data_IF_745674736647
#
_entry.id   IF_745674736647
#
_cell.length_a   1.000
_cell.length_b   1.000
_cell.length_c   1.000
_cell.angle_alpha   90.00
_cell.angle_beta   90.00
_cell.angle_gamma   90.00
#
_symmetry.space_group_name_H-M   'P 1'
#
loop_
_entity.id
_entity.type
_entity.pdbx_description
1 polymer ?
#
# COMPACT_ATOMS: atom_id res chain seq x y z
N UNK A 1 14.38 -15.86 -6.32
CA UNK A 1 13.24 -16.36 -6.68
C UNK A 1 12.34 -15.02 -6.66
N UNK A 2 12.28 -14.47 -7.59
CA UNK A 2 11.18 -13.25 -7.70
C UNK A 2 9.80 -13.84 -7.60
N UNK A 3 9.35 -13.77 -6.66
CA UNK A 3 7.69 -14.17 -6.19
C UNK A 3 7.06 -13.12 -7.22
N UNK A 4 6.53 -13.78 -8.41
CA UNK A 4 5.70 -13.30 -9.22
C UNK A 4 4.86 -12.62 -8.47
N UNK A 5 4.11 -11.39 -8.15
CA UNK A 5 3.08 -10.93 -7.48
C UNK A 5 1.79 -11.71 -8.62
N UNK A 6 0.63 -12.62 -7.85
CA UNK A 6 -0.34 -12.49 -8.44
C UNK A 6 -1.16 -11.73 -9.20
N UNK A 7 -1.13 -12.55 -10.24
CA UNK A 7 -1.76 -11.67 -11.55
C UNK A 7 -3.32 -11.81 -11.44
N UNK A 8 -3.72 -10.61 -10.80
CA UNK A 8 -5.04 -9.94 -10.36
C UNK A 8 -4.50 -8.65 -9.24
N UNK A 9 -3.79 -7.87 -9.74
CA UNK A 9 -3.12 -6.61 -8.77
C UNK A 9 -4.00 -5.75 -8.65
N UNK A 10 -4.76 -5.37 -8.21
CA UNK A 10 -5.85 -3.86 -7.23
C UNK A 10 -4.50 -3.29 -6.85
N UNK A 11 -3.41 -3.57 -6.32
CA UNK A 11 -2.75 -3.13 -5.38
C UNK A 11 -1.34 -2.47 -5.77
N UNK A 12 -0.93 -1.53 -5.74
CA UNK A 12 0.99 -0.90 -6.62
C UNK A 12 1.44 -0.79 -5.08
N UNK A 13 2.85 -0.96 -5.39
CA UNK A 13 3.87 -1.50 -4.79
C UNK A 13 4.42 -1.20 -3.53
N UNK A 14 4.30 -2.48 -2.58
CA UNK A 14 4.74 -2.32 -1.16
C UNK A 14 5.79 -2.00 -0.65
N UNK A 15 5.95 -1.32 0.00
CA UNK A 15 7.18 -1.01 1.13
C UNK A 15 6.68 -1.99 2.63
N UNK A 16 7.47 -2.46 2.94
CA UNK A 16 7.63 -3.06 3.80
C UNK A 16 8.58 -2.57 4.65
N UNK A 17 8.47 -2.52 6.21
CA UNK A 17 10.01 -2.46 7.13
C UNK A 17 9.91 -3.60 8.19
N UNK A 18 10.23 -4.30 8.50
CA UNK A 18 10.92 -5.12 9.52
C UNK A 18 11.92 -4.52 10.22
N UNK A 19 11.48 -4.10 11.46
CA UNK A 19 12.33 -3.35 12.76
C UNK A 19 12.66 -5.14 13.69
N UNK A 20 13.54 -5.56 12.87
CA UNK A 20 14.11 -7.03 13.62
C UNK A 20 13.46 -6.99 14.90
N UNK A 21 14.14 -8.89 15.27
CA UNK A 21 14.10 -10.12 14.41
C UNK A 21 12.79 -11.06 15.10
N UNK A 22 12.44 -12.05 13.80
CA UNK A 22 11.19 -12.79 13.90
C UNK A 22 11.67 -14.41 14.07
N UNK A 23 11.93 -14.88 15.43
CA UNK A 23 11.13 -15.83 16.22
C UNK A 23 10.84 -15.33 17.55
N UNK A 24 10.66 -14.27 17.82
CA UNK A 24 10.34 -13.56 19.31
C UNK A 24 10.11 -12.62 18.77
N UNK A 25 9.52 -11.75 17.87
CA UNK A 25 9.17 -10.49 18.06
C UNK A 25 8.69 -9.63 18.87
N UNK A 26 7.43 -10.62 19.59
CA UNK A 26 6.85 -10.00 20.63
C UNK A 26 7.72 -10.47 21.89
N UNK A 27 8.19 -11.36 22.18
CA UNK A 27 9.67 -11.39 22.83
C UNK A 27 10.14 -10.61 23.11
N UNK A 28 10.86 -9.72 22.26
CA UNK A 28 11.84 -8.75 21.98
C UNK A 28 11.43 -7.32 21.82
N UNK A 29 10.10 -6.89 21.22
CA UNK A 29 9.93 -5.88 20.86
C UNK A 29 9.87 -5.44 19.59
N UNK A 30 9.75 -6.73 18.46
CA UNK A 30 9.93 -6.39 16.97
C UNK A 30 8.37 -6.04 16.80
N UNK A 31 8.65 -4.71 15.34
CA UNK A 31 7.22 -4.84 15.08
C UNK A 31 7.48 -5.13 13.74
N UNK A 32 5.93 -5.19 13.07
CA UNK A 32 5.66 -5.52 11.39
C UNK A 32 5.19 -3.93 10.89
N UNK A 33 5.53 -3.40 9.78
CA UNK A 33 4.93 -2.21 9.26
C UNK A 33 4.46 -2.89 7.47
N UNK A 34 3.27 -2.33 7.37
CA UNK A 34 3.05 -2.43 6.16
C UNK A 34 2.38 -0.98 5.36
N UNK A 35 2.53 -0.58 3.93
CA UNK A 35 2.02 0.68 3.48
C UNK A 35 1.49 0.30 2.20
N UNK A 36 0.25 0.54 1.67
CA UNK A 36 -0.39 -0.53 1.04
C UNK A 36 -1.43 1.19 0.26
N UNK A 37 -1.63 1.22 -1.26
CA UNK A 37 -2.46 1.69 -1.48
C UNK A 37 -3.01 1.25 -2.90
N UNK A 38 -4.34 1.02 -2.92
CA UNK A 38 -4.84 0.55 -3.71
C UNK A 38 -4.84 1.17 -5.31
N UNK A 39 -4.66 0.20 -6.25
CA UNK A 39 -4.25 0.80 -7.92
C UNK A 39 -6.07 1.50 -8.30
N UNK A 40 -5.83 2.39 -8.99
CA UNK A 40 -7.08 2.68 -9.78
C UNK A 40 -6.90 1.59 -10.81
N UNK A 41 -9.37 1.75 -10.68
CA UNK A 41 -9.35 0.53 -11.61
C UNK A 41 -9.88 1.43 -13.11
N UNK A 42 -9.24 0.54 -14.00
CA UNK A 42 -9.13 0.76 -15.50
C UNK A 42 -7.72 0.70 -16.05
N UNK A 43 -7.96 0.69 -17.48
CA UNK A 43 -6.61 0.41 -17.84
C UNK A 43 -5.80 2.41 -18.04
N UNK A 44 -4.83 1.92 -18.17
CA UNK A 44 -3.69 3.26 -18.37
C UNK A 44 -4.54 4.36 -18.87
N UNK A 45 -4.95 4.01 -19.92
CA UNK A 45 -5.70 5.40 -20.75
C UNK A 45 -6.88 5.52 -19.93
N UNK A 46 -7.67 4.92 -19.00
CA UNK A 46 -9.05 5.37 -18.64
C UNK A 46 -8.38 5.99 -17.26
N UNK A 47 -7.42 5.64 -16.32
CA UNK A 47 -7.07 6.17 -15.24
C UNK A 47 -5.87 7.39 -15.41
N UNK A 48 -5.03 7.48 -16.39
CA UNK A 48 -4.16 8.23 -17.20
C UNK A 48 -4.37 9.35 -17.95
N UNK A 49 -5.38 9.22 -18.63
CA UNK A 49 -6.26 10.02 -19.90
C UNK A 49 -5.64 9.29 -21.38
N UNK A 50 -5.76 9.80 -22.39
CA UNK A 50 -5.44 9.04 -23.73
C UNK A 50 -4.02 10.15 -23.96
N UNK A 51 -4.30 10.59 -23.48
CA UNK A 51 -2.78 11.83 -24.01
C UNK A 51 -1.31 11.56 -23.20
N UNK A 52 -1.46 10.32 -21.85
CA UNK A 52 -0.11 9.76 -21.82
C UNK A 52 1.04 9.18 -23.24
N UNK A 53 1.60 9.66 -23.09
CA UNK A 53 2.41 9.28 -24.55
C UNK A 53 3.60 7.88 -23.89
N UNK A 54 2.88 6.67 -24.28
CA UNK A 54 2.72 5.53 -23.43
C UNK A 54 4.04 5.20 -22.44
N UNK A 55 3.62 6.30 -21.38
CA UNK A 55 4.69 6.86 -19.84
C UNK A 55 3.99 5.79 -18.71
N UNK A 56 3.53 4.69 -19.14
CA UNK A 56 2.58 4.24 -18.24
C UNK A 56 3.74 4.04 -16.91
N UNK A 57 5.34 3.46 -17.31
CA UNK A 57 6.28 3.16 -16.59
C UNK A 57 6.83 4.07 -15.49
N UNK A 58 7.04 5.56 -16.13
CA UNK A 58 7.38 6.67 -15.01
C UNK A 58 6.25 6.92 -14.02
N UNK A 59 4.73 6.51 -14.54
CA UNK A 59 4.04 7.21 -13.56
C UNK A 59 3.93 5.69 -12.54
N UNK A 60 4.10 4.94 -13.25
CA UNK A 60 4.42 3.16 -12.22
C UNK A 60 5.52 3.91 -10.82
N UNK A 61 6.76 4.35 -11.93
CA UNK A 61 7.96 4.22 -10.60
C UNK A 61 7.32 5.92 -9.70
N UNK A 62 6.98 6.79 -9.69
CA UNK A 62 6.76 7.83 -9.82
C UNK A 62 5.75 7.66 -8.51
N UNK A 63 4.81 6.71 -8.72
CA UNK A 63 3.84 5.78 -7.80
C UNK A 63 4.37 4.97 -6.61
N UNK A 64 5.55 4.32 -7.12
CA UNK A 64 6.35 3.75 -6.47
C UNK A 64 7.02 4.61 -5.04
N UNK A 65 7.81 5.60 -5.85
CA UNK A 65 8.52 6.08 -5.34
C UNK A 65 7.63 7.20 -3.90
N UNK A 66 6.20 7.84 -4.46
CA UNK A 66 5.27 8.39 -3.35
C UNK A 66 5.30 7.29 -2.19
N UNK A 67 4.92 5.62 -2.52
CA UNK A 67 5.21 5.15 -1.29
C UNK A 67 5.76 4.81 -0.49
N UNK A 68 7.07 4.86 -1.31
CA UNK A 68 8.58 5.03 -0.08
C UNK A 68 8.42 6.47 0.35
N UNK A 69 7.77 7.62 0.06
CA UNK A 69 8.16 8.65 1.03
C UNK A 69 7.08 8.51 1.89
N UNK A 70 6.01 7.71 1.33
CA UNK A 70 4.52 7.90 2.54
C UNK A 70 5.14 6.43 3.66
N UNK A 71 5.89 5.77 3.33
CA UNK A 71 6.79 4.34 3.99
C UNK A 71 7.58 5.21 5.21
N UNK A 72 8.52 6.30 4.83
CA UNK A 72 9.22 6.66 5.72
C UNK A 72 8.55 7.55 6.21
N UNK A 73 7.36 8.56 6.06
CA UNK A 73 7.18 9.30 7.17
C UNK A 73 6.44 8.39 8.17
N UNK A 74 5.97 7.31 7.91
CA UNK A 74 4.95 6.73 8.50
C UNK A 74 6.20 6.00 9.84
N UNK A 75 7.33 5.83 9.25
CA UNK A 75 8.18 4.63 9.99
C UNK A 75 9.00 5.99 10.92
N UNK A 76 9.26 7.25 10.26
CA UNK A 76 9.75 8.32 11.03
C UNK A 76 8.52 8.59 11.97
N UNK A 77 7.51 8.87 12.27
CA UNK A 77 6.31 9.29 12.96
C UNK A 77 6.29 8.05 14.19
N UNK A 78 6.61 6.76 13.68
CA UNK A 78 6.84 5.60 14.40
C UNK A 78 7.73 5.65 15.30
N UNK A 79 8.99 5.79 15.24
CA UNK A 79 10.33 6.13 15.52
C UNK A 79 10.10 7.15 16.52
N UNK A 80 9.63 8.62 16.34
CA UNK A 80 9.71 9.63 16.83
C UNK A 80 8.74 9.06 18.17
N UNK A 81 7.38 9.08 18.29
CA UNK A 81 6.45 7.88 19.35
C UNK A 81 7.22 7.33 20.38
N UNK A 82 8.10 6.00 19.86
CA UNK A 82 8.76 5.56 20.57
C UNK A 82 10.05 5.99 20.91
N UNK A 83 10.24 7.14 20.61
CA UNK A 83 11.52 7.75 21.05
C UNK A 83 12.99 6.64 20.40
N UNK A 84 13.15 6.35 19.44
CA UNK A 84 13.89 5.84 18.86
C UNK A 84 14.45 6.20 17.22
N UNK A 85 15.61 5.97 16.84
CA UNK A 85 16.41 6.57 15.77
C UNK A 85 16.53 5.25 14.92
N UNK A 86 16.04 5.00 13.62
CA UNK A 86 15.88 3.87 12.86
C UNK A 86 17.04 4.27 11.73
N UNK A 87 17.53 2.99 11.09
CA UNK A 87 18.05 2.56 9.73
C UNK A 87 16.76 1.87 9.24
N UNK A 88 16.55 2.36 7.61
CA UNK A 88 15.90 1.38 7.18
C UNK A 88 17.21 0.52 6.23
N UNK A 89 16.75 -0.56 5.67
CA UNK A 89 17.46 -1.40 4.56
C UNK A 89 16.13 -1.82 3.83
N UNK A 90 16.27 -2.09 2.57
CA UNK A 90 15.64 -2.77 1.60
C UNK A 90 16.10 -3.84 0.37
N UNK A 91 15.64 -4.34 -0.02
CA UNK A 91 16.08 -5.48 -1.04
C UNK A 91 16.46 -4.96 -2.51
N UNK A 92 17.95 -5.22 -2.83
CA UNK A 92 18.64 -4.57 -4.08
C UNK A 92 17.68 -5.63 -5.20
N UNK A 93 16.86 -4.12 -5.33
CA UNK A 93 16.51 -4.25 -7.00
C UNK A 93 17.16 -4.41 -8.45
N UNK A 94 17.69 -2.81 -8.78
CA UNK A 94 18.75 -3.04 -10.25
C UNK A 94 19.36 -1.57 -9.39
N UNK A 95 21.17 -1.66 -10.37
CA UNK A 95 21.72 -0.30 -9.76
C UNK A 95 20.70 0.92 -10.06
N UNK A 96 20.44 0.92 -11.41
CA UNK A 96 20.00 2.22 -12.01
C UNK A 96 18.79 2.73 -11.54
N UNK A 97 17.80 1.47 -10.69
CA UNK A 97 16.85 2.11 -9.77
C UNK A 97 17.39 2.45 -8.58
N UNK A 98 18.51 1.66 -8.02
CA UNK A 98 18.33 2.02 -6.71
C UNK A 98 19.35 3.37 -6.65
N UNK A 99 19.82 3.82 -7.36
CA UNK A 99 20.40 5.47 -7.21
C UNK A 99 19.33 6.02 -7.57
N UNK A 100 18.19 6.08 -8.32
CA UNK A 100 17.01 6.87 -8.56
C UNK A 100 15.97 6.91 -7.19
N UNK A 101 16.21 5.45 -6.17
CA UNK A 101 15.45 6.25 -5.34
C UNK A 101 15.88 6.17 -3.81
N UNK A 102 17.45 6.30 -3.93
CA UNK A 102 18.33 6.74 -2.89
C UNK A 102 18.23 7.99 -3.02
N UNK A 103 18.28 8.45 -4.12
CA UNK A 103 18.57 10.32 -4.51
C UNK A 103 17.22 10.96 -4.13
N UNK A 104 16.15 10.35 -4.56
CA UNK A 104 14.55 11.03 -4.28
C UNK A 104 14.50 10.79 -2.40
N UNK A 105 14.52 9.55 -1.90
CA UNK A 105 14.88 9.38 -0.51
C UNK A 105 15.47 10.42 0.26
N UNK A 106 16.67 10.87 0.38
CA UNK A 106 17.39 11.90 0.61
C UNK A 106 16.52 13.24 0.20
N UNK A 107 16.41 13.35 -1.08
CA UNK A 107 15.27 14.51 -1.39
C UNK A 107 14.49 14.55 -0.70
N UNK A 108 13.42 14.16 0.18
CA UNK A 108 12.27 13.58 0.72
C UNK A 108 12.73 13.85 2.01
N UNK A 109 13.33 13.35 2.55
CA UNK A 109 14.37 13.50 4.11
C UNK A 109 14.50 14.95 4.52
N UNK A 110 15.07 15.57 3.49
CA UNK A 110 15.58 17.00 3.72
C UNK A 110 14.94 17.75 3.48
N UNK A 111 13.80 17.65 2.48
CA UNK A 111 12.61 18.57 1.86
C UNK A 111 11.96 18.71 3.00
N UNK A 112 11.92 18.05 4.07
CA UNK A 112 10.53 17.28 4.93
C UNK A 112 10.97 17.84 6.40
N UNK A 113 12.23 17.57 6.65
CA UNK A 113 12.83 18.11 7.97
C UNK A 113 12.17 19.20 8.80
N UNK A 114 11.99 20.14 7.24
CA UNK A 114 12.14 21.61 8.03
C UNK A 114 10.84 21.45 8.80
N UNK A 115 9.97 21.19 8.33
CA UNK A 115 8.58 21.28 8.97
C UNK A 115 7.77 20.17 10.03
N UNK A 116 8.81 18.95 9.73
CA UNK A 116 8.19 17.59 10.35
C UNK A 116 9.82 17.23 11.42
N UNK A 117 9.65 16.94 12.31
CA UNK A 117 11.20 17.19 12.86
C UNK A 117 10.82 15.62 13.36
N UNK A 118 10.17 14.43 12.90
CA UNK A 118 10.20 13.06 13.24
C UNK A 118 10.64 12.87 12.13
N UNK A 119 11.47 13.29 11.11
CA UNK A 119 12.20 13.13 10.27
C UNK A 119 13.45 12.97 10.30
N UNK A 120 13.77 13.60 11.75
CA UNK A 120 15.26 13.52 12.41
C UNK A 120 15.28 12.20 12.87
N UNK A 121 14.88 11.04 12.84
CA UNK A 121 14.84 9.73 13.83
C UNK A 121 15.34 8.97 12.61
N UNK A 122 15.48 8.91 11.47
CA UNK A 122 15.80 8.29 10.24
C UNK A 122 17.94 8.97 10.10
N UNK A 123 18.25 7.75 10.49
CA UNK A 123 19.68 8.55 10.53
C UNK A 123 20.27 8.67 9.26
N UNK A 124 19.76 7.52 8.23
CA UNK A 124 20.58 7.77 6.72
C UNK A 124 19.16 7.21 5.83
N UNK A 125 19.53 7.42 4.56
CA UNK A 125 18.49 6.94 3.44
C UNK A 125 18.43 5.58 3.45
N UNK A 126 17.44 4.94 2.95
CA UNK A 126 17.31 3.68 2.55
C UNK A 126 18.61 3.07 2.38
N UNK A 127 19.49 1.97 3.02
CA UNK A 127 20.54 1.21 2.34
C UNK A 127 20.13 -0.34 1.75
N UNK A 128 20.94 -0.60 1.01
CA UNK A 128 20.04 -2.12 0.21
C UNK A 128 20.99 -3.43 0.89
N UNK A 129 20.34 -4.47 0.91
CA UNK A 129 20.85 -5.70 1.38
C UNK A 129 20.37 -6.75 0.34
N UNK A 130 21.43 -7.67 0.11
CA UNK A 130 20.97 -8.69 -0.94
C UNK A 130 20.00 -9.68 -0.27
N UNK A 131 18.93 -9.99 -0.86
CA UNK A 131 17.92 -10.74 -0.21
C UNK A 131 18.41 -12.33 -0.36
N UNK A 132 19.21 -13.26 -1.21
CA UNK A 132 19.66 -14.43 -0.55
C UNK A 132 20.31 -14.40 0.46
N UNK A 133 20.95 -13.61 1.19
CA UNK A 133 21.66 -13.95 2.60
C UNK A 133 21.47 -12.96 3.39
N UNK A 134 20.17 -12.46 3.45
CA UNK A 134 19.34 -12.30 4.77
C UNK A 134 17.90 -12.80 4.53
N UNK A 135 17.98 -13.08 6.32
CA UNK A 135 16.39 -13.84 6.81
C UNK A 135 16.07 -12.74 6.89
N UNK A 136 15.97 -11.50 7.22
CA UNK A 136 15.38 -9.95 7.39
C UNK A 136 14.11 -10.29 6.05
N UNK A 137 15.25 -10.01 5.13
CA UNK A 137 14.50 -9.32 3.81
C UNK A 137 13.57 -10.63 3.16
N UNK A 138 13.94 -12.25 3.46
CA UNK A 138 13.15 -12.75 3.09
C UNK A 138 11.65 -13.13 3.74
N UNK A 139 12.13 -12.71 5.47
CA UNK A 139 10.95 -12.24 6.12
C UNK A 139 9.78 -11.40 5.83
N UNK A 140 10.56 -10.36 5.49
CA UNK A 140 9.62 -9.16 4.73
C UNK A 140 9.13 -10.04 3.48
N UNK A 141 9.60 -10.57 2.95
CA UNK A 141 8.74 -10.91 1.39
C UNK A 141 7.95 -11.72 2.07
N UNK A 142 7.74 -12.68 2.91
CA UNK A 142 6.62 -13.46 3.30
C UNK A 142 5.45 -12.64 4.03
N UNK A 143 6.38 -11.69 4.41
CA UNK A 143 4.92 -10.89 5.17
C UNK A 143 3.81 -9.39 4.05
N UNK A 144 4.86 -9.23 2.97
CA UNK A 144 4.40 -8.68 1.96
C UNK A 144 3.22 -9.41 1.34
N UNK A 145 3.56 -10.91 1.02
CA UNK A 145 2.52 -12.15 0.35
C UNK A 145 1.66 -12.32 1.49
N UNK A 146 1.56 -12.10 2.36
CA UNK A 146 0.54 -12.50 3.95
C UNK A 146 -0.37 -10.79 3.28
N UNK A 147 0.34 -9.31 3.00
CA UNK A 147 -0.57 -8.51 3.37
C UNK A 147 -1.14 -9.02 1.62
N UNK A 148 -0.46 -9.09 0.76
CA UNK A 148 -1.19 -9.36 -0.81
C UNK A 148 -2.24 -10.04 -0.77
N UNK A 149 -1.97 -11.07 0.05
CA UNK A 149 -3.69 -12.09 -0.13
C UNK A 149 -4.64 -11.36 0.83
N UNK A 150 -4.23 -10.51 2.01
CA UNK A 150 -5.05 -10.11 2.87
C UNK A 150 -5.70 -8.86 2.29
N UNK A 151 -4.86 -8.12 1.24
CA UNK A 151 -5.54 -7.10 0.50
C UNK A 151 -6.95 -7.82 -0.58
N UNK A 152 -6.05 -8.48 -1.41
CA UNK A 152 -7.03 -9.75 -2.05
C UNK A 152 -8.28 -9.66 -1.43
N UNK A 153 -8.55 -10.40 -0.39
CA UNK A 153 -10.00 -10.75 0.59
C UNK A 153 -10.28 -9.35 1.11
N UNK A 154 -9.98 -8.23 1.34
CA UNK A 154 -10.63 -7.48 1.73
C UNK A 154 -10.72 -6.50 0.11
N UNK A 155 -10.42 -6.27 -1.06
CA UNK A 155 -10.98 -5.74 -2.05
C UNK A 155 -11.81 -6.31 -3.13
N UNK A 156 -11.67 -7.64 -3.20
CA UNK A 156 -12.11 -8.80 -4.29
C UNK A 156 -13.46 -9.08 -3.47
N UNK A 157 -14.77 -9.15 -3.99
CA UNK A 157 -15.79 -9.98 -3.72
C UNK A 157 -15.61 -11.37 -3.70
N UNK A 158 -15.25 -12.28 -4.48
CA UNK A 158 -14.95 -13.61 -4.53
C UNK A 158 -13.64 -14.30 -4.44
N UNK A 159 -12.74 -13.72 -3.13
CA UNK A 159 -10.97 -13.69 -3.16
C UNK A 159 -11.18 -15.36 -2.56
N UNK A 160 -10.61 -16.15 -2.92
CA UNK A 160 -10.01 -17.17 -2.19
C UNK A 160 -9.47 -16.91 -1.27
N UNK A 161 -8.48 -15.87 -0.31
CA UNK A 161 -8.00 -15.94 0.72
C UNK A 161 -8.75 -15.55 1.87
N UNK A 162 -9.40 -15.54 1.87
CA UNK A 162 -10.81 -15.80 3.33
C UNK A 162 -10.26 -16.40 4.33
N UNK A 163 -9.13 -17.71 3.95
CA UNK A 163 -8.46 -18.41 5.19
C UNK A 163 -7.09 -16.70 5.74
N UNK A 164 -6.87 -16.00 5.24
CA UNK A 164 -5.41 -15.37 5.65
C UNK A 164 -6.62 -14.36 6.99
N UNK A 165 -7.76 -14.13 7.16
CA UNK A 165 -8.38 -13.40 8.46
C UNK A 165 -8.54 -14.37 9.48
N UNK A 166 -8.55 -15.67 8.90
CA UNK A 166 -8.80 -17.08 10.02
C UNK A 166 -7.58 -17.38 10.43
N UNK A 167 -6.62 -17.78 10.31
CA UNK A 167 -5.10 -18.36 10.02
C UNK A 167 -4.38 -17.32 10.97
N UNK A 168 -4.42 -15.90 10.55
CA UNK A 168 -2.98 -15.17 10.98
C UNK A 168 -3.43 -14.12 11.99
N UNK A 169 -5.02 -13.83 12.01
CA UNK A 169 -5.33 -12.57 13.18
C UNK A 169 -5.07 -12.53 14.56
N UNK A 170 -5.24 -13.55 15.09
CA UNK A 170 -4.85 -14.03 16.41
C UNK A 170 -3.41 -13.63 16.47
N UNK A 171 -2.44 -13.92 15.87
CA UNK A 171 -0.80 -14.58 16.00
C UNK A 171 -0.20 -13.62 16.16
N UNK A 172 -0.65 -12.66 14.90
CA UNK A 172 -0.19 -11.11 14.69
C UNK A 172 -0.76 -10.19 14.99
N UNK A 173 -1.87 -10.28 15.93
CA UNK A 173 -2.56 -9.34 16.88
C UNK A 173 -1.87 -8.50 17.64
N UNK A 174 -1.39 -6.83 17.68
CA UNK A 174 -0.51 -6.43 18.57
C UNK A 174 1.17 -5.77 17.88
N UNK A 175 1.06 -7.20 16.60
CA UNK A 175 2.37 -6.93 16.02
C UNK A 175 2.48 -5.80 14.71
N UNK A 176 1.66 -5.24 14.30
CA UNK A 176 1.78 -4.26 13.43
C UNK A 176 1.55 -2.77 14.16
N UNK A 177 2.31 -1.86 13.05
CA UNK A 177 2.39 -0.58 14.04
C UNK A 177 1.01 -0.19 13.43
N UNK A 178 0.54 1.48 14.48
CA UNK A 178 -0.53 1.91 13.77
C UNK A 178 -0.45 2.62 12.49
N UNK A 179 0.67 2.99 11.86
CA UNK A 179 0.89 3.41 10.70
C UNK A 179 0.67 2.90 9.77
N UNK A 180 0.47 1.16 10.05
CA UNK A 180 0.52 0.29 9.45
C UNK A 180 -1.03 0.40 8.42
N UNK A 181 -1.06 0.76 6.89
CA UNK A 181 -2.26 1.59 6.46
C UNK A 181 -2.52 0.70 5.15
N UNK A 182 -3.59 0.45 4.70
CA UNK A 182 -4.31 -0.18 3.05
C UNK A 182 -5.31 1.55 2.87
N UNK A 183 -4.55 2.34 2.05
CA UNK A 183 -5.07 3.20 1.63
C UNK A 183 -5.94 3.05 0.53
N UNK A 184 -7.59 2.96 0.45
CA UNK A 184 -8.43 3.16 -0.98
C UNK A 184 -7.99 4.50 -1.65
N UNK A 185 -8.54 3.98 -2.96
CA UNK A 185 -8.22 5.00 -3.99
C UNK A 185 -9.77 5.58 -4.60
N UNK A 186 -9.71 7.19 -4.23
CA UNK A 186 -10.91 7.27 -4.45
C UNK A 186 -12.62 6.63 -3.96
N UNK A 187 -12.12 6.21 -2.93
CA UNK A 187 -13.25 5.66 -1.78
C UNK A 187 -14.16 6.36 -1.13
N UNK A 188 -15.38 6.77 -0.93
CA UNK A 188 -15.99 7.11 0.35
C UNK A 188 -15.97 6.60 1.71
N UNK A 189 -14.51 5.16 1.93
CA UNK A 189 -14.72 4.70 2.75
C UNK A 189 -13.62 4.73 3.67
N UNK A 190 -13.26 5.33 5.29
CA UNK A 190 -12.01 5.48 5.93
C UNK A 190 -11.01 4.43 5.04
N UNK A 191 -9.93 4.27 5.39
CA UNK A 191 -8.56 3.46 5.37
C UNK A 191 -8.72 2.22 6.17
N UNK A 192 -8.29 0.80 5.75
CA UNK A 192 -7.66 -0.17 6.61
C UNK A 192 -6.18 0.40 7.55
N UNK A 193 -6.26 0.11 8.72
CA UNK A 193 -5.28 0.54 9.56
C UNK A 193 -4.81 -0.78 10.56
N UNK A 194 -3.87 -1.12 10.92
CA UNK A 194 -2.60 -1.92 11.88
C UNK A 194 -3.03 -3.02 11.54
N UNK A 195 -3.47 -3.67 11.95
CA UNK A 195 -4.27 -5.37 11.71
C UNK A 195 -5.34 -5.67 11.22
N UNK A 196 -6.05 -4.76 10.96
CA UNK A 196 -7.26 -4.87 10.60
C UNK A 196 -7.09 -5.23 9.15
N UNK A 197 -6.35 -5.50 8.36
CA UNK A 197 -6.22 -5.53 7.30
C UNK A 197 -6.50 -7.05 7.38
N UNK A 198 -6.74 -7.71 8.22
CA UNK A 198 -6.67 -9.80 8.69
C UNK A 198 -7.94 -9.54 9.36
N UNK A 199 -9.26 -8.35 9.78
CA UNK A 199 -10.28 -8.45 9.49
C UNK A 199 -11.40 -9.36 9.07
N UNK A 200 -12.11 -10.48 9.42
CA UNK A 200 -13.09 -11.14 9.02
C UNK A 200 -14.37 -10.14 8.22
N UNK A 201 -14.53 -9.69 8.88
CA UNK A 201 -15.37 -8.47 8.21
C UNK A 201 -14.73 -7.70 6.95
N UNK A 202 -15.02 -7.46 6.07
CA UNK A 202 -15.13 -6.64 4.78
C UNK A 202 -15.16 -5.50 4.55
N UNK A 203 -15.29 -4.37 5.20
CA UNK A 203 -16.50 -2.82 5.23
C UNK A 203 -16.52 -2.49 4.01
N UNK A 204 -15.67 -2.68 3.17
CA UNK A 204 -15.76 -2.07 1.88
C UNK A 204 -16.80 -3.23 1.18
N UNK A 205 -16.85 -4.03 1.32
CA UNK A 205 -17.76 -4.98 0.34
C UNK A 205 -18.81 -5.08 1.51
N UNK A 206 -18.82 -4.76 2.40
CA UNK A 206 -20.12 -5.02 3.50
C UNK A 206 -20.79 -3.71 3.50
N UNK A 207 -20.04 -2.83 2.58
CA UNK A 207 -21.15 -1.71 2.62
C UNK A 207 -21.37 -1.72 1.32
N UNK A 208 -21.21 -2.36 0.41
CA UNK A 208 -21.71 -2.44 -1.11
C UNK A 208 -22.84 -3.29 -0.81
N UNK A 209 -22.97 -4.34 -0.20
CA UNK A 209 -23.79 -5.08 -0.06
C UNK A 209 -24.66 -4.66 0.85
N UNK A 210 -24.72 -3.18 2.06
CA UNK A 210 -25.88 -2.79 2.31
C UNK A 210 -26.50 -1.43 1.59
N UNK A 211 -25.92 -1.22 0.88
CA UNK A 211 -26.71 -0.17 0.35
C UNK A 211 -28.43 -0.76 0.08
N UNK A 212 -29.19 0.42 0.77
CA UNK A 212 -30.70 -0.13 0.74
C UNK A 212 -31.31 -0.29 -0.90
N UNK A 213 -32.09 -0.98 -1.10
CA UNK A 213 -32.66 -0.99 -2.54
C UNK A 213 -32.89 0.70 -3.12
N UNK A 214 -33.00 1.45 -2.34
CA UNK A 214 -33.44 2.90 -2.66
C UNK A 214 -32.38 3.54 -3.15
N UNK A 215 -30.73 2.89 -2.68
CA UNK A 215 -29.47 4.14 -2.97
C UNK A 215 -29.11 3.32 -4.10
N UNK A 216 -29.04 1.64 -4.63
CA UNK A 216 -29.11 1.15 -5.48
C UNK A 216 -29.98 1.63 -6.93
N UNK A 217 -31.09 1.56 -6.77
CA UNK A 217 -32.27 2.77 -7.93
C UNK A 217 -31.71 3.80 -8.54
N UNK A 218 -31.38 4.71 -7.13
CA UNK A 218 -30.65 5.86 -7.36
C UNK A 218 -29.67 6.29 -8.12
N UNK A 219 -28.94 5.23 -7.71
CA UNK A 219 -27.19 5.38 -8.53
C UNK A 219 -27.27 4.10 -10.24
N UNK A 220 -28.31 3.68 -10.44
CA UNK A 220 -28.82 2.93 -11.57
C UNK A 220 -29.33 4.47 -12.31
N UNK A 221 -29.97 5.42 -11.92
CA UNK A 221 -30.60 6.35 -12.34
C UNK A 221 -29.66 7.14 -12.96
N UNK A 222 -28.73 7.75 -11.98
CA UNK A 222 -27.15 8.52 -12.14
C UNK A 222 -26.48 7.61 -13.41
N UNK A 223 -26.54 6.45 -13.14
CA UNK A 223 -25.57 5.60 -14.31
C UNK A 223 -26.23 6.02 -15.28
N UNK A 224 -27.36 5.79 -15.69
CA UNK A 224 -28.09 5.79 -16.90
C UNK A 224 -28.63 7.36 -17.53
N UNK A 225 -28.40 8.34 -16.88
CA UNK A 225 -28.36 9.77 -17.05
C UNK A 225 -27.00 9.64 -17.68
N UNK A 226 -25.89 9.12 -17.07
CA UNK A 226 -24.63 9.90 -17.19
C UNK A 226 -24.21 9.08 -18.56
N UNK A 227 -24.97 7.74 -18.84
CA UNK A 227 -24.34 6.68 -19.87
C UNK A 227 -25.44 7.52 -21.58
N UNK A 228 -26.38 8.34 -20.88
CA UNK A 228 -27.02 8.35 -21.93
C UNK A 228 -26.49 9.72 -23.20
N UNK A 229 -26.67 9.25 -24.35
CA UNK A 229 -25.97 10.11 -25.55
C UNK A 229 -26.07 11.71 -25.37
N UNK A 230 -25.60 12.60 -25.13
CA UNK A 230 -25.63 14.05 -25.05
C UNK A 230 -26.49 14.22 -26.38
N UNK A 231 -27.84 14.60 -26.26
CA UNK A 231 -28.71 15.58 -27.47
C UNK A 231 -27.50 16.49 -27.93
N UNK A 232 -26.58 16.55 -28.76
CA UNK A 232 -26.24 17.97 -29.42
C UNK A 232 -27.22 18.14 -30.40
N UNK A 233 -27.33 19.49 -30.41
CA UNK A 233 -28.53 20.12 -31.54
C UNK A 233 -28.08 20.16 -32.84
N UNK A 234 -29.30 19.88 -33.74
CA UNK A 234 -28.82 19.63 -35.07
C UNK A 234 -28.45 21.19 -35.50
N UNK A 235 -27.29 21.10 -36.29
CA UNK A 235 -26.45 22.24 -36.66
C UNK A 235 -27.62 23.10 -37.91
N UNK A 236 -28.41 24.05 -37.75
CA UNK A 236 -29.12 24.52 -39.09
C UNK A 236 -27.55 25.58 -39.65
#
# INVERSE_FOLDING_TARGET
MPIRGPTGAHVAPWVFASLSEEKHAHRYGGKLFYFVREKPIGSPGQVWGKNTDNNWENKREERTLECLSEAINRLCRYAEHEDQNILLFQDMINEKQRFHQVKRSYAHIYSRIKEHQEMLRILEAPAYIDSELSTNIQCADWVAALIGRACDYQLVLNSSYRWVADSFFADLRGGFTYESTLQFYRRSIGNIHHIRILDRARPHLDSLTGMSPQNLSLLQLVHARASAPTTGKPAT
#
